data_IF_318641457217
#
_entry.id   IF_318641457217
#
_cell.length_a   1.000
_cell.length_b   1.000
_cell.length_c   1.000
_cell.angle_alpha   90.00
_cell.angle_beta   90.00
_cell.angle_gamma   90.00
#
_symmetry.space_group_name_H-M   'P 1'
#
loop_
_entity.id
_entity.type
_entity.pdbx_description
1 polymer ?
#
# COMPACT_ATOMS: atom_id res chain seq x y z
N UNK A 1 0.62 -8.22 -18.01
CA UNK A 1 0.21 -7.24 -16.77
C UNK A 1 -0.59 -5.98 -16.57
N UNK A 2 -0.07 -4.95 -17.76
CA UNK A 2 -1.00 -3.67 -17.78
C UNK A 2 -2.02 -3.97 -18.47
N UNK A 3 -2.23 -4.34 -19.45
CA UNK A 3 -3.52 -5.07 -20.10
C UNK A 3 -4.79 -5.48 -19.56
N UNK A 4 -4.69 -6.37 -18.06
CA UNK A 4 -5.27 -6.72 -17.32
C UNK A 4 -5.48 -6.16 -16.23
N UNK A 5 -4.61 -5.52 -15.58
CA UNK A 5 -4.56 -4.67 -14.85
C UNK A 5 -5.19 -3.28 -15.21
N UNK A 6 -5.60 -2.53 -16.34
CA UNK A 6 -6.56 -1.86 -17.53
C UNK A 6 -7.59 -2.33 -17.19
N UNK A 7 -7.93 -3.39 -17.63
CA UNK A 7 -9.62 -3.81 -17.90
C UNK A 7 -10.13 -3.92 -16.95
N UNK A 8 -9.54 -4.69 -15.76
CA UNK A 8 -10.01 -4.82 -14.33
C UNK A 8 -10.43 -3.69 -13.72
N UNK A 9 -9.12 -2.46 -13.71
CA UNK A 9 -9.62 -1.32 -13.47
C UNK A 9 -10.34 -0.61 -13.54
N UNK A 10 -10.70 -0.78 -15.20
CA UNK A 10 -12.23 0.15 -15.62
C UNK A 10 -13.15 -0.24 -15.58
N UNK A 11 -13.61 -1.77 -15.35
CA UNK A 11 -14.38 -2.74 -14.88
C UNK A 11 -14.97 -2.59 -13.44
N UNK A 12 -13.80 -1.78 -12.67
CA UNK A 12 -14.34 -2.01 -10.96
C UNK A 12 -14.54 -0.02 -11.15
N UNK A 13 -14.18 0.97 -12.20
CA UNK A 13 -14.70 1.96 -12.67
C UNK A 13 -16.46 2.08 -12.61
N UNK A 14 -16.87 1.04 -13.37
CA UNK A 14 -18.24 0.99 -14.05
C UNK A 14 -19.11 0.84 -12.86
N UNK A 15 -18.18 -0.32 -11.72
CA UNK A 15 -19.41 -0.73 -10.55
C UNK A 15 -19.36 0.65 -9.38
N UNK A 16 -18.51 1.35 -9.47
CA UNK A 16 -18.11 2.59 -8.41
C UNK A 16 -17.04 2.24 -7.12
N UNK A 17 -16.00 1.46 -7.87
CA UNK A 17 -15.04 1.10 -6.96
C UNK A 17 -14.04 1.69 -7.84
N UNK A 18 -12.35 2.42 -6.89
CA UNK A 18 -11.56 2.80 -7.02
C UNK A 18 -10.85 1.78 -7.98
N UNK A 19 -10.18 2.51 -9.23
CA UNK A 19 -9.63 1.69 -10.49
C UNK A 19 -8.46 0.59 -9.86
N UNK A 20 -7.98 1.21 -8.95
CA UNK A 20 -6.72 0.18 -8.24
C UNK A 20 -7.16 -0.69 -7.01
N UNK A 21 -8.76 -0.70 -7.15
CA UNK A 21 -8.89 -2.30 -6.37
C UNK A 21 -8.57 -2.93 -7.59
N UNK A 22 -9.28 -2.92 -8.79
CA UNK A 22 -8.87 -4.09 -9.79
C UNK A 22 -7.89 -4.04 -10.27
N UNK A 23 -6.50 -3.34 -10.40
CA UNK A 23 -5.66 -3.36 -10.61
C UNK A 23 -4.75 -4.06 -9.46
N UNK A 24 -4.94 -4.21 -8.16
CA UNK A 24 -4.32 -5.20 -7.09
C UNK A 24 -4.84 -6.19 -7.59
N UNK A 25 -6.35 -6.82 -8.37
CA UNK A 25 -7.17 -7.59 -8.25
C UNK A 25 -6.14 -8.73 -9.09
N UNK A 26 -6.24 -8.10 -10.56
CA UNK A 26 -5.24 -8.74 -11.72
C UNK A 26 -3.85 -8.97 -11.21
N UNK A 27 -3.07 -8.08 -10.26
CA UNK A 27 -1.99 -8.72 -9.85
C UNK A 27 -2.08 -10.01 -9.36
N UNK A 28 -2.62 -10.21 -8.20
CA UNK A 28 -3.08 -11.36 -7.72
C UNK A 28 -3.51 -12.35 -8.29
N UNK A 29 -4.55 -12.29 -9.79
CA UNK A 29 -4.72 -13.61 -10.31
C UNK A 29 -3.76 -13.41 -11.09
N UNK A 30 -2.52 -12.56 -11.68
CA UNK A 30 -1.82 -13.28 -12.71
C UNK A 30 0.03 -13.46 -11.46
N UNK A 31 -0.13 -13.42 -10.28
CA UNK A 31 0.70 -13.53 -9.64
C UNK A 31 0.44 -14.69 -9.32
N UNK A 32 1.86 -15.42 -8.35
CA UNK A 32 1.92 -16.52 -7.93
C UNK A 32 1.44 -17.65 -7.30
N UNK A 33 -0.06 -16.50 -6.39
CA UNK A 33 -0.85 -16.84 -5.59
C UNK A 33 -2.04 -17.76 -6.46
N UNK A 34 -2.59 -17.27 -7.07
CA UNK A 34 -3.29 -17.99 -8.41
C UNK A 34 -3.06 -18.73 -9.73
N UNK A 35 -2.23 -17.94 -10.29
CA UNK A 35 -2.05 -18.08 -11.51
C UNK A 35 -0.76 -19.46 -11.27
N UNK A 36 0.14 -18.57 -10.59
CA UNK A 36 1.21 -19.60 -10.41
C UNK A 36 1.13 -20.61 -9.63
N UNK A 37 -0.55 -20.72 -8.59
CA UNK A 37 -0.87 -22.15 -7.10
C UNK A 37 -1.30 -23.09 -8.25
N UNK A 38 -2.46 -22.42 -9.62
CA UNK A 38 -3.25 -23.41 -10.49
C UNK A 38 -2.28 -23.70 -11.64
N UNK A 39 -1.74 -23.16 -12.34
CA UNK A 39 -1.12 -23.36 -13.73
C UNK A 39 0.47 -23.23 -13.75
N UNK A 40 1.06 -23.60 -12.89
CA UNK A 40 2.18 -23.24 -12.38
C UNK A 40 3.51 -23.09 -13.79
N UNK A 41 3.54 -23.92 -15.08
CA UNK A 41 3.81 -24.18 -16.15
C UNK A 41 3.68 -22.93 -16.90
N UNK A 42 2.45 -22.41 -16.96
CA UNK A 42 1.75 -21.13 -17.58
C UNK A 42 2.87 -20.11 -16.96
N UNK A 43 2.62 -20.10 -15.79
CA UNK A 43 3.42 -18.79 -15.06
C UNK A 43 4.74 -18.93 -15.35
N UNK A 44 5.74 -19.80 -15.03
CA UNK A 44 6.74 -19.77 -15.50
C UNK A 44 7.12 -19.41 -16.76
N UNK A 45 5.78 -19.82 -17.84
CA UNK A 45 6.36 -19.33 -19.36
C UNK A 45 6.28 -17.86 -19.21
N UNK A 46 5.46 -16.96 -18.83
CA UNK A 46 5.09 -15.51 -18.64
C UNK A 46 5.76 -14.94 -18.05
N UNK A 47 6.32 -15.21 -16.79
CA UNK A 47 7.46 -14.90 -15.67
C UNK A 47 8.49 -15.92 -15.39
N UNK A 48 9.21 -16.01 -16.48
CA UNK A 48 10.27 -16.74 -16.76
C UNK A 48 11.26 -16.17 -15.44
N UNK A 49 11.90 -17.12 -14.04
CA UNK A 49 12.63 -16.95 -13.32
C UNK A 49 14.39 -16.40 -14.02
N UNK A 50 14.52 -15.37 -14.38
CA UNK A 50 15.60 -15.04 -14.97
C UNK A 50 16.11 -14.11 -13.89
N UNK A 51 17.51 -13.50 -13.68
CA UNK A 51 17.62 -12.57 -12.90
C UNK A 51 17.69 -11.20 -13.17
N UNK A 52 18.05 -10.92 -14.87
CA UNK A 52 17.79 -10.14 -15.53
C UNK A 52 16.07 -9.44 -15.82
N UNK A 53 15.59 -10.31 -15.87
CA UNK A 53 14.23 -9.60 -15.49
C UNK A 53 13.29 -9.52 -14.43
N UNK A 54 13.47 -9.68 -13.57
CA UNK A 54 13.78 -9.66 -11.85
C UNK A 54 13.96 -7.83 -11.52
N UNK A 55 15.13 -8.06 -12.07
CA UNK A 55 15.42 -6.47 -12.30
C UNK A 55 15.65 -5.48 -12.52
N UNK A 56 14.76 -5.52 -14.01
CA UNK A 56 14.29 -4.73 -14.97
C UNK A 56 12.86 -4.38 -14.50
N UNK A 57 12.26 -5.15 -14.15
CA UNK A 57 10.93 -5.13 -13.48
C UNK A 57 10.61 -4.77 -12.10
N UNK A 58 12.12 -5.07 -11.47
CA UNK A 58 12.07 -4.31 -10.16
C UNK A 58 12.62 -2.33 -10.18
N UNK A 59 13.94 -2.20 -10.95
CA UNK A 59 14.08 -1.02 -11.55
C UNK A 59 12.61 -0.27 -12.12
N UNK A 60 12.28 -0.76 -13.03
CA UNK A 60 10.79 -0.12 -13.73
C UNK A 60 9.91 0.22 -12.44
N UNK A 61 10.07 -0.55 -11.54
CA UNK A 61 8.46 -0.68 -10.74
C UNK A 61 8.81 0.73 -9.71
N UNK A 62 10.05 0.71 -9.39
CA UNK A 62 10.90 1.67 -8.51
C UNK A 62 10.97 3.41 -9.01
N UNK A 63 11.08 3.36 -10.70
CA UNK A 63 10.56 4.58 -10.92
C UNK A 63 9.25 4.85 -10.85
N UNK A 64 8.32 3.98 -11.50
CA UNK A 64 6.79 3.93 -11.84
C UNK A 64 6.73 4.48 -10.08
N UNK A 65 6.58 3.93 -9.05
CA UNK A 65 6.36 4.32 -7.80
C UNK A 65 7.21 6.02 -7.27
N UNK A 66 8.15 6.14 -7.71
CA UNK A 66 8.93 7.55 -7.51
C UNK A 66 8.09 8.78 -8.13
N UNK A 67 7.93 8.65 -9.53
CA UNK A 67 6.80 9.45 -9.67
C UNK A 67 5.39 9.36 -9.48
N UNK A 68 4.98 8.22 -9.27
CA UNK A 68 3.78 8.31 -8.39
C UNK A 68 4.01 9.43 -7.39
N UNK A 69 4.64 8.93 -6.41
CA UNK A 69 4.66 9.81 -5.16
C UNK A 69 5.53 11.57 -5.69
N UNK A 70 5.80 11.68 -6.85
CA UNK A 70 6.30 12.86 -7.24
C UNK A 70 4.97 13.73 -7.42
N UNK A 71 4.00 13.26 -8.62
CA UNK A 71 2.65 13.46 -8.78
C UNK A 71 1.72 13.54 -8.03
N UNK A 72 1.95 12.60 -6.39
CA UNK A 72 1.16 12.76 -5.48
C UNK A 72 1.64 14.16 -4.67
N UNK A 73 2.75 14.52 -4.23
CA UNK A 73 2.78 15.63 -3.95
C UNK A 73 3.22 17.02 -4.63
N UNK A 74 3.01 17.25 -5.75
CA UNK A 74 2.70 17.75 -6.67
C UNK A 74 0.94 18.38 -6.64
N UNK A 75 0.10 17.61 -6.37
CA UNK A 75 -1.13 17.72 -6.08
C UNK A 75 -1.52 18.27 -4.12
N UNK A 76 -0.34 17.95 -3.80
CA UNK A 76 -0.81 18.18 -2.31
C UNK A 76 -0.61 20.20 -2.36
N UNK A 77 -1.46 20.60 -1.88
CA UNK A 77 -2.00 22.30 -1.17
C UNK A 77 -1.07 22.37 0.08
N UNK A 78 0.20 22.96 -0.21
CA UNK A 78 0.56 23.01 1.45
C UNK A 78 0.38 23.66 2.32
N UNK A 79 -0.22 25.24 1.44
CA UNK A 79 -1.18 26.09 2.35
C UNK A 79 -2.04 25.34 3.07
N UNK A 80 -3.19 24.62 2.88
CA UNK A 80 -4.22 23.96 2.78
C UNK A 80 -4.14 23.20 4.45
N UNK A 81 -2.72 22.08 4.07
CA UNK A 81 -1.94 21.37 5.02
C UNK A 81 -1.89 22.20 6.47
N UNK A 82 -1.08 23.21 6.11
CA UNK A 82 -0.62 24.18 7.40
C UNK A 82 -1.98 24.41 7.86
N UNK A 83 -2.52 25.19 7.42
CA UNK A 83 -3.97 25.81 7.70
C UNK A 83 -4.70 25.02 8.66
N UNK A 84 -4.63 23.24 8.29
CA UNK A 84 -5.43 22.63 9.00
C UNK A 84 -4.62 21.56 10.21
N UNK A 85 -3.35 22.29 10.09
CA UNK A 85 -2.55 21.50 10.95
C UNK A 85 -2.17 21.16 12.51
N UNK A 86 -3.33 21.38 13.32
CA UNK A 86 -3.56 21.24 14.67
C UNK A 86 -4.46 20.00 14.50
N UNK A 87 -5.49 20.18 13.66
CA UNK A 87 -6.28 18.50 13.94
C UNK A 87 -5.67 17.55 12.81
N UNK A 88 -5.00 17.92 12.25
CA UNK A 88 -3.98 16.66 11.26
C UNK A 88 -2.61 15.92 12.48
N UNK A 89 -2.32 17.14 12.95
CA UNK A 89 -1.12 16.65 14.08
C UNK A 89 -2.00 15.35 14.74
N UNK A 90 -3.17 15.31 15.43
CA UNK A 90 -3.98 14.60 16.35
C UNK A 90 -3.87 13.35 15.63
N UNK A 91 -4.70 13.62 14.73
CA UNK A 91 -5.09 12.44 13.50
C UNK A 91 -4.16 11.73 13.54
N UNK A 92 -3.02 12.34 13.27
CA UNK A 92 -1.84 11.66 12.54
C UNK A 92 -1.44 10.59 13.47
N UNK A 93 -0.92 11.50 14.83
CA UNK A 93 -0.61 11.38 15.78
C UNK A 93 -1.42 9.70 16.23
N UNK A 94 -2.53 10.11 16.40
CA UNK A 94 -3.43 8.89 16.70
C UNK A 94 -3.36 7.58 15.40
N UNK A 95 -3.36 7.92 14.28
CA UNK A 95 -3.51 6.95 13.35
C UNK A 95 -1.88 6.49 13.39
N UNK A 96 -0.85 6.82 13.76
CA UNK A 96 0.56 6.32 14.15
C UNK A 96 0.34 5.50 15.29
N UNK A 97 0.44 5.90 16.17
CA UNK A 97 0.17 5.63 17.96
C UNK A 97 -0.57 3.94 17.66
N UNK A 98 -2.32 4.16 17.29
CA UNK A 98 -2.87 3.08 17.34
C UNK A 98 -2.69 1.72 16.56
N UNK A 99 -2.51 1.67 15.60
CA UNK A 99 -1.89 0.53 14.93
C UNK A 99 -0.16 0.29 15.24
N UNK A 100 0.42 0.92 15.57
CA UNK A 100 1.64 0.91 16.12
C UNK A 100 1.34 -0.08 17.38
N UNK A 101 0.84 0.48 18.32
CA UNK A 101 0.79 0.23 20.03
C UNK A 101 0.14 -1.59 19.43
N UNK A 102 -0.78 -1.77 18.38
CA UNK A 102 -1.65 -3.01 18.36
C UNK A 102 -0.64 -3.86 17.81
N UNK A 103 -0.38 -3.30 16.40
CA UNK A 103 1.18 -4.01 15.51
C UNK A 103 2.40 -4.81 16.75
N UNK A 104 2.79 -3.81 17.87
CA UNK A 104 3.61 -4.47 18.16
C UNK A 104 3.26 -5.07 19.40
N UNK A 105 1.99 -4.98 19.65
CA UNK A 105 1.55 -5.44 21.22
C UNK A 105 1.32 -6.80 20.97
N UNK A 106 0.26 -6.89 19.37
CA UNK A 106 0.08 -8.22 18.94
C UNK A 106 1.09 -9.41 18.93
N UNK A 107 1.93 -8.84 18.02
CA UNK A 107 3.33 -9.47 17.66
C UNK A 107 4.24 -9.80 19.02
N UNK A 108 4.18 -8.79 20.18
CA UNK A 108 4.79 -9.37 20.96
C UNK A 108 3.98 -10.13 22.16
N UNK A 109 2.90 -9.75 22.31
CA UNK A 109 1.72 -10.84 23.14
C UNK A 109 1.90 -12.26 22.73
N UNK A 110 1.74 -12.58 21.20
CA UNK A 110 1.39 -13.48 20.77
C UNK A 110 2.67 -14.24 19.37
N UNK A 111 3.58 -14.29 19.51
CA UNK A 111 4.81 -14.53 18.68
C UNK A 111 4.56 -16.31 18.75
N UNK A 112 4.09 -17.29 19.55
CA UNK A 112 3.83 -18.18 18.56
C UNK A 112 2.82 -18.22 16.97
N UNK A 113 2.11 -17.57 17.49
CA UNK A 113 1.05 -17.23 15.90
C UNK A 113 1.59 -17.08 15.20
N UNK A 114 2.63 -16.19 15.34
CA UNK A 114 3.45 -15.63 14.38
C UNK A 114 4.23 -16.38 13.61
N UNK A 115 4.05 -17.58 14.45
CA UNK A 115 5.51 -18.35 13.50
C UNK A 115 6.91 -18.04 13.93
N UNK A 116 7.43 -17.20 15.14
CA UNK A 116 8.64 -16.76 15.49
C UNK A 116 8.87 -17.38 16.63
N UNK A 117 10.31 -18.18 16.32
CA UNK A 117 11.20 -19.27 16.88
C UNK A 117 11.26 -18.53 18.71
N UNK A 118 11.53 -19.08 19.67
CA UNK A 118 11.37 -18.66 21.07
C UNK A 118 12.59 -17.70 21.07
N UNK A 119 13.60 -17.26 20.51
CA UNK A 119 14.78 -16.31 21.10
C UNK A 119 14.02 -15.10 21.41
N UNK A 120 14.54 -14.45 22.60
CA UNK A 120 13.49 -12.92 23.19
C UNK A 120 14.11 -11.89 22.35
N UNK A 121 15.41 -11.97 21.26
CA UNK A 121 15.77 -11.06 20.81
C UNK A 121 15.45 -10.89 19.36
N UNK A 122 14.92 -11.74 18.51
CA UNK A 122 13.91 -11.94 17.65
C UNK A 122 12.54 -11.53 17.81
N UNK A 123 12.52 -11.45 18.74
CA UNK A 123 10.49 -11.35 18.72
C UNK A 123 10.34 -9.65 18.95
N UNK A 124 11.47 -9.03 19.89
CA UNK A 124 11.32 -7.65 20.12
C UNK A 124 11.38 -6.73 18.71
N UNK A 125 12.41 -7.52 18.10
CA UNK A 125 13.06 -6.93 16.41
C UNK A 125 11.60 -7.12 15.71
N UNK A 126 11.07 -8.27 15.46
CA UNK A 126 9.45 -8.29 14.92
C UNK A 126 8.33 -7.34 15.29
N UNK A 127 8.66 -7.59 16.42
CA UNK A 127 7.52 -7.02 17.32
C UNK A 127 7.58 -5.23 16.68
N UNK A 128 8.76 -4.55 16.76
CA UNK A 128 9.38 -3.21 15.98
C UNK A 128 8.44 -3.05 14.63
N UNK A 129 8.92 -4.27 13.67
CA UNK A 129 8.93 -4.42 12.55
C UNK A 129 7.45 -4.18 12.09
N UNK A 130 6.63 -5.31 12.71
CA UNK A 130 5.47 -5.25 12.39
C UNK A 130 4.45 -4.02 13.10
N UNK A 131 4.93 -3.28 14.10
CA UNK A 131 4.23 -2.08 14.53
C UNK A 131 4.68 -0.69 13.62
N UNK A 132 5.57 -0.80 13.43
CA UNK A 132 6.18 0.60 11.79
C UNK A 132 5.23 -0.23 10.93
N UNK A 133 5.52 -1.75 10.18
CA UNK A 133 4.90 -1.77 8.79
C UNK A 133 3.29 -1.45 9.01
N UNK A 134 3.06 -1.29 9.75
CA UNK A 134 0.94 -1.34 10.38
C UNK A 134 0.58 0.17 10.72
N UNK A 135 1.78 0.88 10.76
CA UNK A 135 1.63 2.28 11.17
C UNK A 135 1.79 3.27 9.76
N UNK A 136 2.45 2.16 9.17
CA UNK A 136 2.76 3.69 7.62
C UNK A 136 1.81 3.43 7.06
N UNK A 137 0.99 4.73 6.45
CA UNK A 137 0.31 5.13 5.41
C UNK A 137 0.44 5.12 3.71
N UNK A 138 -0.06 4.20 2.66
CA UNK A 138 0.22 4.32 1.62
C UNK A 138 -0.42 5.54 1.23
N UNK A 139 -0.23 6.96 0.86
CA UNK A 139 -0.11 8.18 0.65
C UNK A 139 -0.65 8.08 -1.27
N UNK A 140 0.52 7.62 -1.69
CA UNK A 140 -0.68 7.64 -3.45
C UNK A 140 -1.66 6.61 -3.35
N UNK A 141 -1.56 5.86 -2.61
CA UNK A 141 -2.99 4.54 -2.99
C UNK A 141 -4.89 5.35 -2.05
N UNK A 142 -4.05 6.08 -1.00
CA UNK A 142 -5.40 7.21 -0.49
C UNK A 142 -5.47 8.40 -1.55
N UNK A 143 -4.47 8.91 -2.22
CA UNK A 143 -4.56 10.28 -3.27
C UNK A 143 -5.72 9.74 -4.38
N UNK A 144 -4.64 8.34 -5.06
CA UNK A 144 -5.58 7.78 -6.08
C UNK A 144 -6.53 7.74 -6.03
N UNK A 145 -7.26 6.87 -4.82
CA UNK A 145 -8.83 6.13 -4.02
C UNK A 145 -9.72 7.98 -4.23
N UNK A 146 -8.92 8.46 -3.32
CA UNK A 146 -9.90 9.52 -3.55
C UNK A 146 -9.98 10.76 -4.37
N UNK A 147 -9.02 10.74 -5.85
CA UNK A 147 -9.38 11.07 -6.84
C UNK A 147 -10.56 10.44 -7.69
N UNK A 148 -10.50 9.09 -7.67
CA UNK A 148 -11.17 8.16 -8.62
C UNK A 148 -12.68 8.09 -7.40
N UNK A 149 -12.72 8.64 -6.55
CA UNK A 149 -13.97 8.84 -5.52
C UNK A 149 -14.55 10.44 -6.08
N UNK A 150 -13.87 11.20 -6.90
CA UNK A 150 -14.07 12.93 -6.55
C UNK A 150 -14.20 13.42 -5.09
N UNK A 151 -13.55 12.83 -3.84
CA UNK A 151 -13.61 13.37 -2.95
C UNK A 151 -12.47 14.14 -2.52
N UNK A 152 -11.34 14.13 -3.20
CA UNK A 152 -9.88 14.58 -2.90
C UNK A 152 -10.40 15.88 -2.69
N UNK A 153 -10.95 17.15 -3.24
CA UNK A 153 -10.94 18.11 -2.47
C UNK A 153 -11.92 18.81 -1.61
N UNK A 154 -12.88 18.14 -1.06
CA UNK A 154 -13.61 18.02 0.56
C UNK A 154 -12.84 17.84 1.37
N UNK A 155 -13.70 18.65 2.36
CA UNK A 155 -12.52 18.63 3.62
C UNK A 155 -12.66 17.41 4.36
N UNK A 156 -12.72 16.58 4.32
CA UNK A 156 -12.53 15.45 4.76
C UNK A 156 -11.64 14.68 3.66
N UNK A 157 -11.41 14.91 2.64
CA UNK A 157 -10.25 14.35 1.54
C UNK A 157 -9.01 15.57 2.33
N UNK A 158 -8.82 16.38 2.08
CA UNK A 158 -7.71 17.38 2.78
C UNK A 158 -7.41 16.83 4.17
N UNK A 159 -8.29 16.50 5.26
CA UNK A 159 -8.03 15.86 6.64
C UNK A 159 -7.43 14.54 5.91
N UNK A 160 -7.58 14.23 5.55
CA UNK A 160 -7.23 12.69 5.41
C UNK A 160 -5.67 13.05 5.03
N UNK A 161 -5.36 13.30 3.68
CA UNK A 161 -4.43 13.66 3.01
C UNK A 161 -3.38 14.59 3.90
N UNK A 162 -3.69 15.24 4.80
CA UNK A 162 -3.11 15.87 5.60
C UNK A 162 -2.65 15.10 6.47
N UNK A 163 -3.35 14.58 7.29
CA UNK A 163 -3.32 13.35 8.15
C UNK A 163 -1.96 12.11 7.63
N UNK A 164 -1.74 12.07 6.96
CA UNK A 164 -1.01 10.67 5.94
C UNK A 164 0.16 11.83 5.30
N UNK A 165 0.39 12.63 5.32
CA UNK A 165 1.59 13.20 5.60
C UNK A 165 2.59 13.60 6.95
#
# INVERSE_FOLDING_TARGET
MLFSAKLLGELFIKIKQPAIIGEIIAGVILGPTVLGMIFPSIFLLLFPKSHEISIALESFTTIAVVLLLLISGLEVDLAMVLRQGKKAIYTSNMGLAIPFALGFGVSYLFPNIMGIGSSSSSKFIFALFMGTALSISALPVIAKTLIDLKIFKLEIGVIIISAAM
#
